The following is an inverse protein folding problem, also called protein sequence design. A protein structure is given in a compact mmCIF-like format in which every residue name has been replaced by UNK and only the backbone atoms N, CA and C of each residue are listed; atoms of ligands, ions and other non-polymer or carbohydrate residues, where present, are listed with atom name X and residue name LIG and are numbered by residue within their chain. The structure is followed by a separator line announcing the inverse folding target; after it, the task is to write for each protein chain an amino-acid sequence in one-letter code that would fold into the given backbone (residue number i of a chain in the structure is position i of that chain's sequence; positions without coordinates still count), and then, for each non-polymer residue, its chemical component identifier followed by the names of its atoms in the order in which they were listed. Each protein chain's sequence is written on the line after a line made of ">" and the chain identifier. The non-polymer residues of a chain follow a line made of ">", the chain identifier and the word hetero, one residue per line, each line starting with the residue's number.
data_IF_623326303845
#
_entry.id   IF_623326303845
#
_cell.length_a   1.000
_cell.length_b   1.000
_cell.length_c   1.000
_cell.angle_alpha   90.00
_cell.angle_beta   90.00
_cell.angle_gamma   90.00
#
_symmetry.space_group_name_H-M   'P 1'
#
loop_
_entity.id
_entity.type
_entity.pdbx_description
1 polymer ?
#
# COMPACT_ATOMS: atom_id res chain seq x y z
N UNK A 1 20.57 -15.79 4.20
CA UNK A 1 19.81 -14.80 4.50
C UNK A 1 18.65 -14.81 2.90
N UNK A 2 18.89 -15.32 1.79
CA UNK A 2 18.19 -15.47 0.88
C UNK A 2 17.23 -16.62 0.44
N UNK A 3 17.49 -17.80 1.23
CA UNK A 3 17.21 -18.99 0.81
C UNK A 3 15.61 -19.02 1.13
N UNK A 4 15.21 -18.31 2.30
CA UNK A 4 13.86 -18.22 2.93
C UNK A 4 12.66 -17.70 1.67
N UNK A 5 13.63 -16.50 1.13
CA UNK A 5 12.82 -15.72 0.11
C UNK A 5 12.98 -16.53 -1.27
N UNK A 6 14.22 -17.36 -1.70
CA UNK A 6 13.56 -18.10 -2.15
C UNK A 6 12.57 -19.24 -2.46
N UNK A 7 12.19 -19.40 -1.41
CA UNK A 7 11.24 -20.39 -1.20
C UNK A 7 10.31 -20.06 -1.34
N UNK A 8 9.30 -18.53 -0.23
CA UNK A 8 8.43 -18.16 -0.47
C UNK A 8 7.79 -17.58 -1.71
N UNK A 9 8.92 -17.20 -2.56
CA UNK A 9 8.28 -16.94 -3.97
C UNK A 9 7.14 -17.85 -4.68
N UNK A 10 7.15 -19.39 -4.98
CA UNK A 10 6.26 -19.65 -5.44
C UNK A 10 4.69 -19.46 -4.93
N UNK A 11 5.11 -19.37 -3.48
CA UNK A 11 3.66 -18.97 -2.43
C UNK A 11 2.96 -17.60 -2.99
N UNK A 12 3.94 -16.65 -2.95
CA UNK A 12 3.28 -15.26 -3.73
C UNK A 12 2.82 -15.09 -4.99
N UNK A 13 3.25 -16.15 -6.09
CA UNK A 13 2.95 -16.24 -7.49
C UNK A 13 1.35 -16.99 -7.49
N UNK A 14 0.88 -17.78 -6.05
CA UNK A 14 0.01 -18.82 -6.49
C UNK A 14 -1.04 -17.65 -7.00
N UNK A 15 -2.50 -18.11 -7.58
CA UNK A 15 -3.69 -17.69 -7.98
C UNK A 15 -4.17 -17.21 -7.12
N UNK A 16 -4.59 -18.00 -6.28
CA UNK A 16 -5.47 -17.54 -5.27
C UNK A 16 -4.79 -16.22 -4.59
N UNK A 17 -3.44 -16.12 -4.29
CA UNK A 17 -2.61 -14.63 -3.39
C UNK A 17 -2.45 -14.16 -4.49
N UNK A 18 -2.05 -13.87 -5.77
CA UNK A 18 -2.75 -12.96 -6.59
C UNK A 18 -4.00 -12.26 -6.36
N UNK A 19 -5.35 -12.91 -6.80
CA UNK A 19 -6.00 -12.69 -7.32
C UNK A 19 -6.62 -12.18 -5.44
N UNK A 20 -6.36 -12.24 -4.65
CA UNK A 20 -6.56 -11.73 -3.05
C UNK A 20 -5.74 -9.88 -2.75
N UNK A 21 -4.50 -10.20 -3.48
CA UNK A 21 -3.42 -9.33 -3.58
C UNK A 21 -4.77 -8.05 -4.42
N UNK A 22 -4.93 -8.41 -5.63
CA UNK A 22 -5.22 -7.46 -6.35
C UNK A 22 -6.52 -6.94 -5.95
N UNK A 23 -7.15 -8.10 -5.32
CA UNK A 23 -8.85 -7.59 -4.74
C UNK A 23 -8.52 -6.58 -3.64
N UNK A 24 -7.85 -6.75 -2.72
CA UNK A 24 -6.83 -6.12 -1.31
C UNK A 24 -6.49 -4.82 -2.19
N UNK A 25 -5.89 -4.51 -3.05
CA UNK A 25 -5.87 -3.26 -3.69
C UNK A 25 -6.79 -2.69 -4.30
N UNK A 26 -7.75 -2.75 -4.83
CA UNK A 26 -9.06 -2.16 -5.74
C UNK A 26 -9.84 -2.03 -4.10
N UNK A 27 -9.80 -2.68 -3.03
CA UNK A 27 -10.70 -2.49 -2.49
C UNK A 27 -9.79 -1.14 -0.78
N UNK A 28 -8.80 -0.92 -1.19
CA UNK A 28 -7.97 -0.30 -0.54
C UNK A 28 -7.90 0.88 -1.37
N UNK A 29 -8.06 0.92 -2.93
CA UNK A 29 -7.83 2.65 -3.74
C UNK A 29 -9.53 2.85 -3.09
N UNK A 30 -10.24 2.56 -3.08
CA UNK A 30 -12.04 2.72 -2.96
C UNK A 30 -11.81 3.08 -1.82
N UNK A 31 -11.48 2.52 -0.37
CA UNK A 31 -11.36 3.58 0.94
C UNK A 31 -10.51 4.39 1.58
N UNK A 32 -8.94 4.46 0.52
CA UNK A 32 -8.12 5.44 0.47
C UNK A 32 -8.71 6.65 -0.40
N UNK A 33 -9.66 6.74 -1.16
CA UNK A 33 -9.79 7.45 -2.08
C UNK A 33 -11.45 8.39 -1.03
N UNK A 34 -11.99 8.13 0.22
CA UNK A 34 -12.67 8.59 0.58
C UNK A 34 -11.98 9.24 1.76
N UNK A 35 -12.39 10.83 1.78
CA UNK A 35 -11.56 11.51 2.63
C UNK A 35 -11.69 11.10 4.08
N UNK A 36 -10.91 11.32 4.92
CA UNK A 36 -10.82 11.29 6.19
C UNK A 36 -10.88 9.21 6.96
N UNK A 37 -10.61 8.74 5.70
CA UNK A 37 -10.83 7.03 6.30
C UNK A 37 -9.14 7.15 6.08
N UNK A 38 -8.23 6.61 7.06
CA UNK A 38 -7.04 5.90 6.94
C UNK A 38 -6.63 4.50 6.71
N UNK A 39 -5.37 4.47 5.56
CA UNK A 39 -4.81 3.32 5.33
C UNK A 39 -5.28 2.21 6.43
N UNK A 40 -4.60 2.41 7.52
CA UNK A 40 -5.57 1.42 9.08
C UNK A 40 -6.60 1.33 9.38
N UNK A 41 -7.42 2.40 9.29
CA UNK A 41 -9.08 1.60 9.46
C UNK A 41 -9.48 0.90 7.74
N UNK A 42 -9.01 1.44 6.94
CA UNK A 42 -9.43 0.30 6.00
C UNK A 42 -8.62 -0.73 6.20
N UNK A 43 -7.55 -1.23 6.93
CA UNK A 43 -7.08 -2.60 6.95
C UNK A 43 -8.20 -2.98 8.46
N UNK A 44 -8.44 -2.31 9.17
CA UNK A 44 -9.16 -2.46 10.80
C UNK A 44 -11.12 -3.17 10.19
N UNK A 45 -11.67 -2.26 9.05
CA UNK A 45 -12.67 -2.39 8.49
C UNK A 45 -12.94 -4.20 7.66
N UNK A 46 -11.92 -4.35 7.15
CA UNK A 46 -11.70 -5.38 6.18
C UNK A 46 -10.91 -6.53 6.47
N UNK A 47 -10.15 -6.46 7.98
CA UNK A 47 -9.41 -7.67 8.86
C UNK A 47 -10.76 -8.82 8.29
N UNK A 48 -11.57 -8.84 9.08
CA UNK A 48 -12.88 -9.68 8.77
C UNK A 48 -13.12 -10.76 7.86
N UNK A 49 -12.47 -10.46 6.30
CA UNK A 49 -12.48 -10.42 5.36
C UNK A 49 -11.82 -11.65 5.27
N UNK A 50 -10.54 -11.47 5.85
CA UNK A 50 -9.23 -12.45 6.07
C UNK A 50 -9.62 -13.82 6.73
N UNK A 51 -10.05 -13.79 7.90
CA UNK A 51 -10.56 -15.12 8.92
C UNK A 51 -10.96 -16.29 8.47
N UNK A 52 -11.22 -16.51 7.00
CA UNK A 52 -11.85 -17.65 6.23
C UNK A 52 -10.59 -17.77 5.34
N UNK A 53 -9.42 -17.22 4.66
CA UNK A 53 -8.58 -17.68 3.88
C UNK A 53 -7.48 -18.21 4.64
N UNK A 54 -6.54 -19.01 4.17
CA UNK A 54 -5.12 -19.55 4.24
C UNK A 54 -4.30 -18.06 4.64
N UNK A 55 -3.17 -17.75 6.17
CA UNK A 55 -2.90 -17.33 6.07
C UNK A 55 -1.91 -16.46 5.12
N UNK A 56 -0.97 -17.30 4.44
CA UNK A 56 -0.63 -15.65 3.60
C UNK A 56 -1.05 -15.58 2.42
N UNK A 57 -2.79 -15.80 1.55
CA UNK A 57 -3.68 -15.13 1.24
C UNK A 57 -3.72 -14.00 2.00
N UNK A 58 -4.10 -14.40 3.30
CA UNK A 58 -5.00 -12.89 3.90
C UNK A 58 -3.87 -12.22 4.29
N UNK A 59 -2.50 -12.30 4.36
CA UNK A 59 -1.53 -11.01 4.69
C UNK A 59 -1.23 -10.45 3.31
N UNK A 60 -1.07 -11.19 2.32
CA UNK A 60 -1.26 -10.69 0.95
C UNK A 60 -2.26 -10.20 0.22
N UNK A 61 -3.73 -10.22 1.01
CA UNK A 61 -4.71 -8.74 0.61
C UNK A 61 -4.69 -7.87 1.66
N UNK A 62 -4.33 -8.03 2.75
CA UNK A 62 -4.14 -6.73 3.57
C UNK A 62 -3.44 -6.22 3.37
N UNK A 63 -1.77 -6.70 2.53
CA UNK A 63 -0.82 -5.76 1.78
C UNK A 63 -1.46 -5.15 1.45
N UNK A 64 -2.14 -5.63 0.15
CA UNK A 64 -3.08 -5.04 -0.96
C UNK A 64 -3.87 -4.30 -0.51
N UNK A 65 -4.87 -4.41 0.53
CA UNK A 65 -5.58 -3.16 1.13
C UNK A 65 -4.44 -2.18 1.31
N UNK A 66 -3.44 -2.18 2.31
CA UNK A 66 -2.84 -0.82 2.47
C UNK A 66 -2.28 -0.06 1.62
N UNK A 67 -1.26 -0.73 0.48
CA UNK A 67 -0.90 0.01 0.01
C UNK A 67 -1.87 0.47 -1.36
N UNK A 68 -2.92 -0.34 -1.41
CA UNK A 68 -4.12 0.29 -2.50
C UNK A 68 -5.03 1.74 -1.51
N UNK A 69 -4.69 1.39 -0.20
CA UNK A 69 -5.30 2.81 0.26
C UNK A 69 -4.14 3.92 0.84
N UNK A 70 -3.34 3.62 0.30
CA UNK A 70 -1.88 4.34 0.10
C UNK A 70 -2.16 5.47 -0.84
N UNK A 71 -2.02 4.90 -1.76
CA UNK A 71 -1.91 5.72 -2.59
C UNK A 71 -3.24 6.13 -3.75
N UNK A 72 -5.23 5.51 -2.81
CA UNK A 72 -6.21 5.70 -2.70
C UNK A 72 -6.12 7.43 -2.67
N UNK A 73 -5.78 7.13 -1.68
CA UNK A 73 -5.82 8.85 -0.89
C UNK A 73 -4.99 10.44 -2.00
N UNK A 74 -3.88 9.93 -2.94
CA UNK A 74 -3.71 10.50 -3.98
C UNK A 74 -4.78 11.42 -4.70
N UNK A 75 -6.44 10.59 -5.11
CA UNK A 75 -7.22 10.83 -5.48
C UNK A 75 -7.89 12.20 -5.11
N UNK A 76 -8.31 11.80 -4.30
CA UNK A 76 -8.70 13.24 -3.75
C UNK A 76 -8.07 14.20 -3.35
N UNK A 77 -6.72 14.28 -2.85
CA UNK A 77 -5.58 14.83 -2.93
C UNK A 77 -5.45 15.74 -3.97
N UNK A 78 -5.44 15.03 -5.10
CA UNK A 78 -5.14 15.54 -6.72
C UNK A 78 -6.42 16.28 -7.15
N UNK A 79 -7.64 15.73 -6.92
CA UNK A 79 -9.01 16.50 -7.59
C UNK A 79 -9.97 17.41 -6.54
N UNK A 80 -9.46 17.40 -5.13
CA UNK A 80 -10.48 18.10 -4.26
C UNK A 80 -9.17 18.76 -3.13
N UNK A 81 -8.22 18.67 -3.72
CA UNK A 81 -7.28 19.34 -2.50
C UNK A 81 -7.40 19.02 -1.17
N UNK A 82 -8.19 17.59 -0.80
CA UNK A 82 -8.31 17.33 0.46
C UNK A 82 -7.76 15.75 0.45
N UNK A 83 -6.26 15.82 1.64
CA UNK A 83 -5.57 14.67 1.33
C UNK A 83 -6.45 13.17 1.93
N UNK A 84 -6.75 12.49 1.26
CA UNK A 84 -7.52 11.00 1.73
C UNK A 84 -6.65 10.42 2.78
N UNK A 85 -4.84 10.41 2.94
CA UNK A 85 -4.32 10.09 3.72
C UNK A 85 -3.31 10.83 4.17
N UNK A 86 -2.80 10.75 5.18
CA UNK A 86 -1.83 11.60 5.75
C UNK A 86 -0.30 11.92 4.98
N UNK A 87 -0.53 10.61 4.12
CA UNK A 87 0.71 10.48 3.44
C UNK A 87 0.71 11.24 2.19
N UNK A 88 -0.70 11.77 1.69
CA UNK A 88 -0.60 12.46 0.82
C UNK A 88 -0.82 13.74 0.79
N UNK A 89 -0.57 14.66 1.82
CA UNK A 89 -0.71 15.84 1.97
C UNK A 89 0.03 16.59 1.05
N UNK A 90 1.33 16.19 0.65
CA UNK A 90 2.39 16.94 0.12
C UNK A 90 1.96 16.65 -1.46
N UNK A 91 1.15 15.77 -1.88
CA UNK A 91 0.42 15.73 -3.09
C UNK A 91 -0.52 16.48 -3.57
N UNK A 92 -1.27 17.46 -2.58
CA UNK A 92 -2.01 18.19 -2.83
C UNK A 92 -1.57 19.76 -3.18
N UNK A 93 -0.13 19.82 -3.18
CA UNK A 93 0.87 20.69 -3.65
C UNK A 93 0.76 21.16 -4.87
N UNK A 94 1.57 20.35 -5.39
CA UNK A 94 1.74 19.70 -6.83
C UNK A 94 0.38 19.46 -7.93
N UNK A 95 -0.29 18.15 -7.62
CA UNK A 95 -1.26 17.66 -7.82
C UNK A 95 -2.32 18.44 -8.20
N UNK A 96 -3.06 19.06 -7.36
CA UNK A 96 -4.06 19.87 -7.07
C UNK A 96 -4.10 21.00 -8.27
N UNK A 97 -2.59 21.79 -8.57
CA UNK A 97 -2.63 22.54 -9.42
C UNK A 97 -2.42 22.16 -10.88
N UNK A 98 -1.88 20.90 -10.54
CA UNK A 98 -2.02 20.33 -12.25
C UNK A 98 -3.47 20.10 -12.54
N UNK A 99 -4.08 19.07 -11.93
CA UNK A 99 -5.68 19.23 -12.11
C UNK A 99 -6.59 20.48 -12.72
N UNK A 100 -6.21 21.54 -12.10
CA UNK A 100 -6.76 22.54 -12.25
C UNK A 100 -6.40 23.30 -13.83
N UNK A 101 -5.24 22.94 -14.15
CA UNK A 101 -4.84 23.00 -15.41
C UNK A 101 -5.15 22.15 -16.40
N UNK A 102 -5.74 20.98 -16.31
CA UNK A 102 -6.62 19.88 -16.89
C UNK A 102 -5.63 18.45 -16.98
N UNK A 103 -4.80 18.63 -16.17
CA UNK A 103 -3.43 17.26 -16.32
C UNK A 103 -3.80 16.47 -14.91
N UNK A 104 -5.12 16.00 -14.69
CA UNK A 104 -4.98 15.30 -13.01
C UNK A 104 -4.58 14.20 -13.82
N UNK A 105 -5.16 13.28 -15.08
CA UNK A 105 -4.34 12.03 -15.29
C UNK A 105 -2.97 12.19 -14.81
N UNK A 106 -2.49 13.03 -15.29
CA UNK A 106 -1.24 12.96 -15.53
C UNK A 106 -0.58 12.86 -13.58
N UNK A 107 -0.64 13.93 -13.09
CA UNK A 107 -0.48 13.94 -11.67
C UNK A 107 -0.50 12.44 -10.90
N UNK A 108 -1.96 11.85 -10.91
CA UNK A 108 -1.92 10.67 -10.67
C UNK A 108 -1.45 9.31 -11.34
N UNK A 109 -0.62 9.66 -12.58
CA UNK A 109 0.12 8.64 -13.30
C UNK A 109 1.32 9.05 -12.42
N UNK A 110 2.07 9.84 -12.16
CA UNK A 110 3.29 10.15 -11.70
C UNK A 110 2.93 9.90 -10.30
N UNK A 111 2.12 10.26 -9.48
CA UNK A 111 1.75 9.59 -8.24
C UNK A 111 1.77 8.25 -7.84
N UNK A 112 1.09 7.43 -8.75
CA UNK A 112 0.73 5.57 -8.90
C UNK A 112 2.30 5.20 -9.03
N UNK A 113 3.25 5.95 -10.27
CA UNK A 113 4.58 5.25 -10.42
C UNK A 113 5.74 5.57 -9.65
N UNK A 114 5.61 7.03 -8.70
CA UNK A 114 6.14 7.04 -7.98
C UNK A 114 5.85 6.26 -6.46
N UNK A 115 4.63 6.10 -6.12
CA UNK A 115 4.43 4.76 -5.41
C UNK A 115 5.10 3.62 -5.36
N UNK A 116 4.80 3.02 -6.40
CA UNK A 116 5.41 1.94 -7.53
C UNK A 116 6.76 2.10 -6.93
N UNK A 117 7.49 2.42 -7.19
CA UNK A 117 9.31 2.89 -6.99
C UNK A 117 9.47 2.82 -5.78
N UNK A 118 8.87 3.92 -4.46
CA UNK A 118 9.16 4.16 -3.43
C UNK A 118 8.23 2.80 -2.47
N UNK A 119 7.49 2.08 -3.23
CA UNK A 119 7.40 0.58 -2.17
C UNK A 119 8.48 -0.45 -2.68
N UNK A 120 9.02 -0.75 -3.71
CA UNK A 120 9.86 -1.27 -4.07
C UNK A 120 11.49 -1.33 -3.22
N UNK A 121 11.88 0.34 -3.29
CA UNK A 121 13.03 0.45 -2.78
C UNK A 121 12.53 0.32 -0.99
N UNK A 122 11.37 0.22 -0.52
CA UNK A 122 10.96 0.33 1.21
C UNK A 122 11.11 -1.02 1.01
N UNK A 123 10.12 -1.96 0.38
CA UNK A 123 10.73 -3.22 0.31
C UNK A 123 12.13 -3.95 0.69
N UNK A 124 12.72 -3.71 -0.65
CA UNK A 124 14.34 -4.12 0.21
C UNK A 124 15.08 -3.76 1.21
N UNK A 125 14.93 -2.16 1.55
CA UNK A 125 15.22 -1.73 2.45
C UNK A 125 14.31 -2.46 3.77
N UNK A 126 13.34 -2.75 3.67
CA UNK A 126 12.71 -3.59 5.18
C UNK A 126 13.71 -4.99 5.14
N UNK A 127 13.78 -5.70 3.84
CA UNK A 127 13.94 -7.16 3.88
C UNK A 127 15.86 -7.00 4.27
N UNK A 128 16.37 -6.11 4.10
CA UNK A 128 17.65 -5.69 4.46
C UNK A 128 17.91 -5.32 5.92
N UNK A 129 17.26 -5.01 5.76
CA UNK A 129 17.61 -4.05 7.70
C UNK A 129 16.74 -4.80 8.79
N UNK A 130 15.55 -5.36 8.74
CA UNK A 130 14.66 -6.13 9.73
C UNK A 130 15.29 -7.39 10.11
N UNK A 131 16.09 -8.38 9.26
CA UNK A 131 16.77 -9.25 10.42
C UNK A 131 17.59 -8.20 11.70
N UNK A 132 18.82 -7.41 11.33
CA UNK A 132 19.80 -6.94 11.92
C UNK A 132 18.90 -6.53 12.93
N UNK A 133 18.14 -5.22 12.63
CA UNK A 133 17.29 -4.83 13.42
C UNK A 133 16.48 -6.21 14.86
N UNK A 134 16.18 -6.85 14.52
CA UNK A 134 15.14 -8.08 15.20
C UNK A 134 15.96 -8.08 16.36
N UNK A 135 17.54 -9.14 16.05
CA UNK A 135 18.48 -9.15 16.45
C UNK A 135 18.93 -7.94 18.18
N UNK A 136 18.98 -6.77 17.31
CA UNK A 136 19.32 -5.38 18.18
C UNK A 136 17.86 -5.39 19.04
N UNK A 137 16.82 -6.12 19.06
CA UNK A 137 15.33 -5.70 19.16
C UNK A 137 15.65 -6.78 20.48
N UNK A 138 16.07 -8.27 19.93
CA UNK A 138 15.89 -9.49 21.08
C UNK A 138 17.04 -8.91 22.29
N UNK A 139 18.03 -8.46 21.94
CA UNK A 139 19.09 -8.15 23.21
C UNK A 139 18.34 -7.10 24.10
N UNK A 140 17.79 -6.51 24.32
CA UNK A 140 17.37 -5.60 25.19
C UNK A 140 16.38 -6.09 25.48
N UNK A 141 15.44 -7.39 25.61
CA UNK A 141 14.12 -8.07 26.22
C UNK A 141 14.73 -9.35 27.03
#
# INVERSE_FOLDING_TARGET
>A
MFEPLLHALPYVFQPANLFAMVAGVVLGIAIGALPGLSATMGIAVLIPLTFGLDPLVGLGMMAGIYNGAMYGGAIPAVLLRIPGTPASIVTTFDGYPMAQKGEAGRALQIAVVSSAIGGMVSAVVLMTLAPPLARVTLAFG
#
